data_IF_999194476848
#
_entry.id   IF_999194476848
#
_cell.length_a   1.000
_cell.length_b   1.000
_cell.length_c   1.000
_cell.angle_alpha   90.00
_cell.angle_beta   90.00
_cell.angle_gamma   90.00
#
_symmetry.space_group_name_H-M   'P 1'
#
loop_
_entity.id
_entity.type
_entity.pdbx_description
1 polymer ?
#
# COMPACT_ATOMS: atom_id res chain seq x y z
N UNK A 1 0.23 -0.27 18.25
CA UNK A 1 1.14 0.55 17.36
C UNK A 1 2.62 -0.64 16.85
N UNK A 2 1.92 -1.53 16.14
CA UNK A 2 3.17 -2.81 15.32
C UNK A 2 3.96 -1.59 14.41
N UNK A 3 5.16 -1.72 14.97
CA UNK A 3 6.25 -1.28 14.33
C UNK A 3 6.92 -2.39 12.91
N UNK A 4 6.05 -1.74 11.61
CA UNK A 4 6.83 -2.67 10.66
C UNK A 4 8.15 -2.35 10.60
N UNK A 5 9.38 -2.79 9.83
CA UNK A 5 10.51 -2.56 9.09
C UNK A 5 9.96 -1.85 8.13
N UNK A 6 11.22 -0.58 8.34
CA UNK A 6 10.91 0.42 7.39
C UNK A 6 11.54 -0.23 6.03
N UNK A 7 11.81 -1.40 5.90
CA UNK A 7 12.22 -2.25 4.31
C UNK A 7 11.28 -2.29 3.80
N UNK A 8 10.21 -3.59 4.59
CA UNK A 8 8.96 -3.73 4.29
C UNK A 8 8.15 -2.11 3.88
N UNK A 9 7.79 -1.27 4.39
CA UNK A 9 7.25 -0.12 3.79
C UNK A 9 7.70 0.00 2.43
N UNK A 10 9.28 0.52 2.40
CA UNK A 10 10.18 0.75 1.33
C UNK A 10 9.57 -0.13 -0.13
N UNK A 11 9.75 -1.77 0.37
CA UNK A 11 9.38 -2.49 -0.25
C UNK A 11 7.99 -2.44 -1.55
N UNK A 12 6.77 -2.10 -0.05
CA UNK A 12 5.45 -1.90 -0.32
C UNK A 12 5.40 -0.74 -1.16
N UNK A 13 5.99 0.42 -1.02
CA UNK A 13 6.26 1.81 -1.66
C UNK A 13 6.21 1.60 -2.88
N UNK A 14 7.86 0.55 -3.42
CA UNK A 14 8.40 0.72 -4.89
C UNK A 14 7.34 -0.67 -5.54
N UNK A 15 6.72 -1.38 -4.67
CA UNK A 15 5.31 -2.26 -5.65
C UNK A 15 4.22 -1.67 -5.77
N UNK A 16 4.11 -0.74 -5.42
CA UNK A 16 2.54 0.58 -5.50
C UNK A 16 2.77 1.02 -7.01
N UNK A 17 4.01 1.61 -7.05
CA UNK A 17 4.17 2.87 -7.53
C UNK A 17 4.35 1.56 -9.22
N UNK A 18 4.92 0.51 -9.17
CA UNK A 18 4.98 -0.84 -10.26
C UNK A 18 3.48 -1.37 -10.55
N UNK A 19 2.33 -0.77 -10.39
CA UNK A 19 0.70 -1.39 -10.43
C UNK A 19 0.52 -0.71 -12.02
N UNK A 20 0.25 -1.82 -12.96
CA UNK A 20 -0.63 -0.97 -14.29
C UNK A 20 -1.44 0.23 -13.99
N UNK A 21 -1.32 1.25 -14.46
CA UNK A 21 -2.55 2.32 -14.15
C UNK A 21 -1.92 2.93 -12.85
N UNK A 22 -1.23 3.06 -12.38
CA UNK A 22 -0.86 3.31 -11.02
C UNK A 22 -0.94 5.29 -11.22
N UNK A 23 -1.75 5.73 -9.89
CA UNK A 23 -1.91 6.87 -10.31
C UNK A 23 -2.02 7.58 -8.99
N UNK A 24 -1.80 8.87 -8.82
CA UNK A 24 -1.52 9.30 -7.44
C UNK A 24 -3.26 9.85 -6.92
N UNK A 25 -3.94 9.90 -7.69
CA UNK A 25 -5.26 10.46 -7.08
C UNK A 25 -6.01 9.10 -6.42
N UNK A 26 -5.49 7.63 -6.67
CA UNK A 26 -6.68 6.87 -6.42
C UNK A 26 -5.34 5.92 -5.57
N UNK A 27 -4.30 6.80 -4.98
CA UNK A 27 -3.07 6.31 -3.90
C UNK A 27 -3.40 5.12 -2.59
N UNK A 28 -4.77 5.71 -2.19
CA UNK A 28 -5.57 5.00 -0.97
C UNK A 28 -6.08 3.20 -1.56
N UNK A 29 -6.31 3.14 -2.88
CA UNK A 29 -6.73 2.22 -3.46
C UNK A 29 -5.61 0.83 -3.60
N UNK A 30 -4.45 1.96 -4.55
CA UNK A 30 -3.11 1.15 -4.61
C UNK A 30 -2.49 0.80 -2.99
N UNK A 31 -2.18 1.44 -2.32
CA UNK A 31 -1.70 0.86 -0.98
C UNK A 31 -2.71 -0.33 -0.67
N UNK A 32 -3.90 -0.32 -0.52
CA UNK A 32 -4.84 -1.26 0.16
C UNK A 32 -4.32 -2.56 -1.03
N UNK A 33 -4.05 -2.69 -2.19
CA UNK A 33 -3.64 -3.60 -2.99
C UNK A 33 -2.68 -3.81 -2.90
N UNK A 34 -1.16 -2.70 -2.45
CA UNK A 34 -0.04 -3.81 -2.22
C UNK A 34 -0.21 -4.46 -0.77
N UNK A 35 -1.03 -4.08 0.67
CA UNK A 35 -0.78 -5.18 1.73
C UNK A 35 -2.09 -5.84 1.51
N UNK A 36 -2.88 -5.73 1.25
CA UNK A 36 -3.68 -7.40 0.57
C UNK A 36 -3.03 -8.35 -0.10
N UNK A 37 -2.23 -7.77 -1.47
CA UNK A 37 -1.14 -8.78 -1.97
C UNK A 37 -0.32 -9.57 -1.13
N UNK A 38 0.34 -8.82 -0.61
CA UNK A 38 1.39 -8.58 0.69
C UNK A 38 0.94 -10.01 1.71
N UNK A 39 -0.57 -9.87 1.90
CA UNK A 39 -0.79 -10.51 3.59
C UNK A 39 -1.61 -11.91 2.81
N UNK A 40 -2.09 -11.66 1.61
CA UNK A 40 -2.72 -12.75 0.60
C UNK A 40 -1.92 -13.90 -0.03
N UNK A 41 -0.71 -13.31 -0.78
CA UNK A 41 -0.33 -13.60 -1.49
C UNK A 41 -0.61 -13.37 -2.77
N UNK A 42 -1.54 -12.70 -3.44
CA UNK A 42 -2.71 -12.53 -4.26
C UNK A 42 -2.80 -10.88 -4.40
N UNK A 43 -2.91 -11.11 -6.19
CA UNK A 43 -3.50 -8.83 -6.24
C UNK A 43 -5.50 -9.22 -6.04
N UNK A 44 -6.21 -8.85 -4.93
CA UNK A 44 -7.21 -8.13 -4.89
C UNK A 44 -8.30 -8.81 -6.09
N UNK A 45 -9.09 -9.38 -6.28
CA UNK A 45 -10.36 -9.61 -7.60
C UNK A 45 -11.47 -8.50 -7.42
N UNK A 46 -12.72 -8.22 -8.26
CA UNK A 46 -13.50 -7.30 -8.30
C UNK A 46 -14.17 -7.70 -6.57
N UNK A 47 -14.62 -6.63 -5.76
CA UNK A 47 -15.36 -7.61 -4.78
C UNK A 47 -14.75 -8.15 -3.53
N UNK A 48 -13.36 -8.44 -4.06
CA UNK A 48 -12.29 -8.65 -2.83
C UNK A 48 -13.04 -8.53 -1.14
N UNK A 49 -13.61 -8.82 -0.40
CA UNK A 49 -13.68 -8.55 1.00
C UNK A 49 -12.86 -8.83 1.94
N UNK A 50 -11.64 -9.08 1.70
CA UNK A 50 -10.56 -10.19 2.49
C UNK A 50 -10.08 -8.88 3.97
N UNK A 51 -9.71 -9.02 4.56
CA UNK A 51 -9.37 -8.14 5.52
C UNK A 51 -7.54 -7.58 5.50
N UNK A 52 -7.22 -6.67 5.45
CA UNK A 52 -5.63 -6.41 5.14
C UNK A 52 -5.20 -6.22 6.76
N UNK A 53 -4.25 -5.91 6.54
CA UNK A 53 -3.71 -5.27 8.25
C UNK A 53 -3.82 -3.65 8.00
N UNK A 54 -4.04 -2.89 8.98
CA UNK A 54 -4.53 -1.80 8.81
C UNK A 54 -3.65 -1.05 9.12
N UNK A 55 -2.68 -1.21 10.42
CA UNK A 55 -1.38 -0.29 10.80
C UNK A 55 -0.37 -0.31 9.62
N UNK A 56 0.06 -1.51 8.60
CA UNK A 56 0.16 -1.49 7.75
C UNK A 56 -0.09 -0.32 6.34
N UNK A 57 -1.37 -0.54 5.93
CA UNK A 57 -1.58 0.13 5.54
C UNK A 57 -1.75 1.88 5.54
N UNK A 58 -1.93 1.93 6.71
CA UNK A 58 -1.24 3.57 7.37
C UNK A 58 -0.30 4.23 7.33
N UNK A 59 1.01 3.04 7.53
CA UNK A 59 2.34 3.64 7.36
C UNK A 59 2.77 4.04 6.19
N UNK A 60 2.74 2.69 5.50
CA UNK A 60 2.38 2.72 3.89
C UNK A 60 1.43 4.08 3.26
N UNK A 61 0.51 4.39 4.01
CA UNK A 61 -0.38 5.56 3.29
C UNK A 61 0.42 6.85 3.62
N UNK A 62 0.84 6.77 4.83
CA UNK A 62 1.77 8.32 4.96
C UNK A 62 2.79 8.41 4.26
N UNK A 63 3.41 7.18 4.18
CA UNK A 63 4.69 7.07 3.44
C UNK A 63 4.78 8.15 2.13
N UNK A 64 3.65 7.80 1.63
CA UNK A 64 3.16 8.09 0.04
C UNK A 64 2.62 10.06 0.35
N UNK A 65 1.91 9.85 1.37
CA UNK A 65 1.50 11.49 1.81
C UNK A 65 2.45 12.56 2.07
N UNK A 66 3.58 11.82 2.60
CA UNK A 66 4.48 12.68 3.57
C UNK A 66 5.43 12.84 1.75
N UNK A 67 5.68 11.98 0.95
CA UNK A 67 6.52 12.88 -0.22
C UNK A 67 5.62 13.40 -1.23
N UNK A 68 3.96 13.43 -1.15
CA UNK A 68 3.78 14.36 -1.94
C UNK A 68 3.49 15.42 -1.45
N UNK A 69 3.68 15.78 -0.32
CA UNK A 69 3.65 17.27 0.52
C UNK A 69 4.95 18.00 0.15
N UNK A 70 6.00 17.17 -0.30
CA UNK A 70 7.35 18.08 -0.74
C UNK A 70 7.42 18.65 -1.97
N UNK A 71 6.42 18.26 -2.95
CA UNK A 71 6.25 18.70 -4.31
C UNK A 71 5.19 20.25 -4.36
#
# INVERSE_FOLDING_TARGET
MADFPASLIKDLFMRVKEYPRFSNEEIEKFCWMAVHEHKHGVLPSEYDIREIDEELYLQLLQEFKSQNQLQ
#
